data_IF_405101844657
#
_entry.id   IF_405101844657
#
_cell.length_a   1.000
_cell.length_b   1.000
_cell.length_c   1.000
_cell.angle_alpha   90.00
_cell.angle_beta   90.00
_cell.angle_gamma   90.00
#
_symmetry.space_group_name_H-M   'P 1'
#
loop_
_entity.id
_entity.type
_entity.pdbx_description
1 polymer ?
#
# COMPACT_ATOMS: atom_id res chain seq x y z
N UNK A 1 30.78 -59.19 -14.56
CA UNK A 1 31.78 -58.81 -13.69
C UNK A 1 31.73 -57.29 -14.16
N UNK A 2 30.83 -56.40 -14.55
CA UNK A 2 31.21 -55.24 -14.77
C UNK A 2 30.29 -54.10 -15.31
N UNK A 3 28.97 -54.17 -13.93
CA UNK A 3 27.73 -53.92 -14.13
C UNK A 3 27.12 -53.28 -12.53
N UNK A 4 27.93 -53.03 -11.66
CA UNK A 4 27.83 -52.63 -10.15
C UNK A 4 28.16 -51.53 -9.55
N UNK A 5 29.33 -50.86 -10.13
CA UNK A 5 30.13 -49.77 -9.83
C UNK A 5 29.22 -48.59 -10.41
N UNK A 6 28.14 -48.03 -10.26
CA UNK A 6 27.63 -46.64 -11.05
C UNK A 6 26.51 -46.58 -10.06
N UNK A 7 26.64 -46.94 -8.98
CA UNK A 7 25.95 -46.43 -7.61
C UNK A 7 26.53 -45.63 -6.77
N UNK A 8 27.60 -44.89 -6.96
CA UNK A 8 28.46 -44.06 -6.15
C UNK A 8 27.43 -42.52 -6.41
N UNK A 9 26.89 -41.71 -5.34
CA UNK A 9 26.78 -40.69 -4.86
C UNK A 9 25.88 -40.27 -5.68
N UNK A 10 24.38 -39.83 -6.11
CA UNK A 10 23.63 -38.77 -6.09
C UNK A 10 24.09 -38.08 -4.76
N UNK A 11 24.78 -36.92 -5.05
CA UNK A 11 24.84 -35.89 -3.73
C UNK A 11 23.64 -35.36 -3.74
N UNK A 12 22.89 -35.75 -3.21
CA UNK A 12 22.09 -34.77 -2.22
C UNK A 12 22.11 -33.22 -2.07
N UNK A 13 22.08 -32.53 -3.02
CA UNK A 13 22.38 -30.93 -3.30
C UNK A 13 21.82 -30.49 -1.85
N UNK A 14 22.87 -30.21 -0.45
CA UNK A 14 22.36 -29.75 0.79
C UNK A 14 21.17 -28.71 0.82
N UNK A 15 20.19 -29.36 1.70
CA UNK A 15 19.09 -29.10 1.46
C UNK A 15 19.34 -27.36 2.00
N UNK A 16 18.83 -26.42 1.02
CA UNK A 16 19.29 -24.89 1.34
C UNK A 16 18.22 -25.31 2.57
N UNK A 17 19.20 -24.80 3.87
CA UNK A 17 18.92 -24.33 5.16
C UNK A 17 18.20 -22.68 4.79
N UNK A 18 16.62 -23.24 5.11
CA UNK A 18 15.87 -21.84 4.78
C UNK A 18 16.10 -20.85 5.76
N UNK A 19 17.22 -19.89 5.42
CA UNK A 19 17.52 -19.03 5.96
C UNK A 19 16.52 -17.96 6.78
N UNK A 20 16.02 -18.27 8.24
CA UNK A 20 14.81 -17.63 8.75
C UNK A 20 15.11 -15.78 8.04
N UNK A 21 14.17 -15.34 7.85
CA UNK A 21 14.05 -13.90 7.54
C UNK A 21 15.04 -13.26 8.48
N UNK A 22 15.49 -12.85 8.50
CA UNK A 22 16.16 -12.37 9.74
C UNK A 22 15.75 -10.85 9.24
N UNK A 23 14.69 -10.57 10.04
CA UNK A 23 14.11 -8.96 9.99
C UNK A 23 14.89 -7.71 10.45
N UNK A 24 16.18 -8.11 11.10
CA UNK A 24 17.34 -7.42 11.43
C UNK A 24 18.23 -7.17 10.09
N UNK A 25 18.04 -7.90 9.21
CA UNK A 25 18.82 -7.54 8.05
C UNK A 25 18.18 -6.12 6.94
N UNK A 26 16.95 -5.62 7.68
CA UNK A 26 16.41 -4.82 6.85
C UNK A 26 17.17 -3.43 7.96
N UNK A 27 17.73 -3.15 9.05
CA UNK A 27 18.13 -2.06 9.20
C UNK A 27 20.19 -2.18 8.78
N UNK A 28 20.62 -2.57 8.10
CA UNK A 28 21.64 -3.30 7.15
C UNK A 28 21.76 -2.35 5.71
N UNK A 29 20.42 -2.10 5.50
CA UNK A 29 20.20 -1.19 4.27
C UNK A 29 20.41 0.33 4.43
N UNK A 30 21.23 1.29 3.97
CA UNK A 30 20.92 2.84 4.41
C UNK A 30 19.41 3.12 3.56
N UNK A 31 19.30 2.95 2.28
CA UNK A 31 17.79 2.92 1.85
C UNK A 31 16.67 2.28 2.96
N UNK A 32 16.67 1.69 3.73
CA UNK A 32 15.66 0.83 4.30
C UNK A 32 15.25 1.45 5.58
N UNK A 33 16.64 2.07 5.90
CA UNK A 33 16.54 2.56 7.06
C UNK A 33 16.24 4.21 7.03
N UNK A 34 16.03 4.48 6.00
CA UNK A 34 15.68 6.10 5.67
C UNK A 34 13.98 6.05 5.15
N UNK A 35 13.81 5.03 4.47
CA UNK A 35 12.12 4.79 4.77
C UNK A 35 11.23 4.52 5.44
N UNK A 36 12.09 3.48 6.38
CA UNK A 36 11.77 3.21 8.00
C UNK A 36 11.24 4.54 8.89
N UNK A 37 12.36 4.91 8.60
CA UNK A 37 12.26 6.94 9.60
C UNK A 37 10.97 7.51 9.17
N UNK A 38 11.18 7.20 7.96
CA UNK A 38 9.73 8.47 6.96
C UNK A 38 8.91 7.91 7.40
N UNK A 39 8.38 6.98 7.66
CA UNK A 39 6.57 6.02 7.74
C UNK A 39 6.60 6.23 9.47
N UNK A 40 7.87 5.89 10.24
CA UNK A 40 7.67 6.01 11.82
C UNK A 40 7.65 7.76 12.01
N UNK A 41 8.12 8.39 11.63
CA UNK A 41 8.07 9.79 11.82
C UNK A 41 6.10 10.25 11.46
N UNK A 42 5.78 9.80 10.32
CA UNK A 42 4.42 10.13 10.16
C UNK A 42 3.50 9.59 10.99
N UNK A 43 4.04 7.98 10.98
CA UNK A 43 3.28 7.25 12.50
C UNK A 43 2.69 8.07 13.67
N UNK A 44 4.12 8.31 14.33
CA UNK A 44 4.55 9.16 15.38
C UNK A 44 3.29 10.59 15.21
N UNK A 45 3.48 11.28 14.13
CA UNK A 45 2.74 12.31 14.38
C UNK A 45 0.96 12.36 14.17
N UNK A 46 1.09 11.02 13.46
CA UNK A 46 -0.42 10.49 13.00
C UNK A 46 -0.98 10.63 15.11
N UNK A 47 -0.41 9.33 15.45
CA UNK A 47 -0.61 8.84 16.81
C UNK A 47 -0.46 10.29 17.64
N UNK A 48 0.50 11.07 17.69
CA UNK A 48 0.64 11.92 18.62
C UNK A 48 -0.25 13.66 18.20
N UNK A 49 -0.88 13.01 17.25
CA UNK A 49 -2.01 14.45 17.01
C UNK A 49 -2.93 14.69 18.03
N UNK A 50 -3.87 13.90 18.48
CA UNK A 50 -4.54 14.46 19.47
C UNK A 50 -3.80 15.27 20.77
N UNK A 51 -3.04 14.44 21.25
CA UNK A 51 -2.04 14.58 22.33
C UNK A 51 -1.19 16.50 22.29
N UNK A 52 -0.57 16.51 21.04
CA UNK A 52 0.14 17.84 20.84
C UNK A 52 -0.84 19.07 20.84
N UNK A 53 -0.26 19.75 21.07
CA UNK A 53 -1.10 21.32 21.49
C UNK A 53 -0.90 21.93 19.97
N UNK A 54 -2.11 21.56 19.03
CA UNK A 54 -2.05 21.98 18.04
C UNK A 54 -3.72 22.48 18.01
N UNK A 55 -4.25 23.37 17.41
CA UNK A 55 -5.52 23.93 17.89
C UNK A 55 -6.46 22.72 16.49
N UNK A 56 -7.38 22.87 16.91
CA UNK A 56 -8.53 21.91 15.91
C UNK A 56 -8.66 22.08 14.51
N UNK A 57 -8.19 20.89 13.96
CA UNK A 57 -8.16 21.00 12.36
C UNK A 57 -9.09 21.94 11.80
N UNK A 58 -10.32 21.24 11.66
CA UNK A 58 -11.66 22.14 11.81
C UNK A 58 -11.98 23.82 12.12
N UNK A 59 -10.94 23.81 13.13
CA UNK A 59 -11.25 25.65 13.45
C UNK A 59 -10.56 26.88 12.81
N UNK A 60 -11.57 27.15 12.55
CA UNK A 60 -11.22 29.05 11.49
C UNK A 60 -11.03 29.77 12.35
N UNK A 61 -9.61 30.33 12.42
CA UNK A 61 -9.53 31.92 12.84
C UNK A 61 -9.18 32.70 11.57
N UNK A 62 -10.79 33.51 11.79
CA UNK A 62 -11.12 34.66 11.35
C UNK A 62 -9.88 35.76 10.98
N UNK A 63 -9.65 36.28 12.29
CA UNK A 63 -8.48 37.16 12.33
C UNK A 63 -7.50 36.98 11.32
N UNK A 64 -7.02 35.47 11.56
CA UNK A 64 -5.52 34.84 10.80
C UNK A 64 -5.69 34.58 9.18
N UNK A 65 -7.30 35.48 8.52
CA UNK A 65 -7.22 35.27 7.24
C UNK A 65 -6.85 36.25 6.87
N UNK A 66 -6.61 37.58 7.58
CA UNK A 66 -6.12 39.01 6.92
C UNK A 66 -4.42 38.80 6.84
N UNK A 67 -3.61 37.62 7.73
CA UNK A 67 -2.50 37.97 7.41
C UNK A 67 -1.61 36.22 7.88
N UNK A 68 -2.52 35.60 6.79
CA UNK A 68 -2.32 33.65 6.69
C UNK A 68 -0.64 33.30 6.70
N UNK A 69 0.29 34.06 7.05
CA UNK A 69 1.73 33.67 6.83
C UNK A 69 2.03 32.95 8.33
N UNK A 70 3.48 32.66 8.60
CA UNK A 70 3.59 32.02 10.03
C UNK A 70 3.51 32.71 10.89
N UNK A 71 2.87 32.46 11.79
CA UNK A 71 3.01 32.84 13.27
C UNK A 71 3.22 32.01 14.80
N UNK A 72 3.47 32.46 15.62
CA UNK A 72 3.65 31.91 17.00
C UNK A 72 1.92 31.18 16.96
N UNK A 73 1.33 31.61 16.95
CA UNK A 73 -0.19 30.91 16.96
C UNK A 73 -0.30 29.83 15.88
N UNK A 74 0.31 30.40 14.83
CA UNK A 74 -0.15 29.20 13.40
C UNK A 74 1.48 29.23 12.60
N UNK A 75 2.10 28.13 13.35
CA UNK A 75 3.54 27.72 13.04
C UNK A 75 3.69 27.45 11.35
N UNK A 76 2.61 26.79 11.19
CA UNK A 76 3.03 27.01 8.97
C UNK A 76 2.23 27.57 8.12
N UNK A 77 1.10 29.18 9.38
CA UNK A 77 0.46 29.73 8.72
C UNK A 77 -0.92 29.08 8.92
N UNK A 78 -2.03 29.37 8.18
CA UNK A 78 -3.48 29.18 7.93
C UNK A 78 -3.72 28.97 6.68
N UNK A 79 -4.55 28.11 6.13
CA UNK A 79 -5.29 28.39 4.69
C UNK A 79 -6.45 29.35 4.41
N UNK A 80 -7.20 29.64 3.51
CA UNK A 80 -7.93 30.33 2.93
C UNK A 80 -9.01 30.52 3.39
N UNK A 81 -9.45 29.32 4.70
CA UNK A 81 -10.59 29.34 5.61
C UNK A 81 -10.30 29.81 6.89
N UNK A 82 -8.81 30.21 6.84
CA UNK A 82 -8.23 30.50 8.56
C UNK A 82 -8.02 29.32 9.67
N UNK A 83 -7.62 28.06 8.77
CA UNK A 83 -8.16 27.06 9.31
C UNK A 83 -5.86 26.45 9.71
N UNK A 84 -5.85 26.49 11.08
CA UNK A 84 -4.09 25.97 10.82
C UNK A 84 -3.67 25.01 10.30
N UNK A 85 -2.40 25.33 9.12
CA UNK A 85 -1.83 24.33 8.34
C UNK A 85 -1.52 23.12 8.55
N UNK A 86 -0.75 23.24 9.96
CA UNK A 86 0.07 22.47 10.49
C UNK A 86 -0.39 21.14 11.27
N UNK A 87 -1.77 21.77 12.35
CA UNK A 87 -2.76 20.87 12.76
C UNK A 87 -3.52 19.93 11.12
N UNK A 88 -4.00 20.25 10.36
CA UNK A 88 -4.36 19.81 9.27
C UNK A 88 -3.63 18.95 8.75
N UNK A 89 -2.08 19.16 8.71
CA UNK A 89 -1.35 18.33 8.27
C UNK A 89 -0.97 17.12 9.31
N UNK A 90 -0.87 17.37 10.54
CA UNK A 90 -0.68 16.13 11.17
C UNK A 90 -1.81 15.80 11.39
N UNK A 91 -3.41 16.11 11.59
CA UNK A 91 -4.38 15.09 11.37
C UNK A 91 -4.85 14.47 9.75
N UNK A 92 -4.61 14.76 9.04
CA UNK A 92 -4.38 14.43 7.82
C UNK A 92 -3.31 13.51 7.35
N UNK A 93 -2.31 13.12 8.28
CA UNK A 93 -1.22 12.01 8.28
C UNK A 93 -2.25 10.48 8.54
N UNK A 94 -3.13 10.72 10.14
CA UNK A 94 -3.95 10.02 10.25
C UNK A 94 -4.99 9.31 9.63
N UNK A 95 -5.65 10.45 8.66
CA UNK A 95 -6.40 9.73 7.35
C UNK A 95 -6.08 9.18 6.52
N UNK A 96 -4.77 9.41 5.99
CA UNK A 96 -3.92 8.93 4.98
C UNK A 96 -3.39 7.62 5.83
N UNK A 97 -2.79 7.49 6.40
CA UNK A 97 -2.33 6.12 7.21
C UNK A 97 -3.55 4.85 7.76
N UNK A 98 -4.74 5.65 7.99
CA UNK A 98 -5.56 4.73 8.11
C UNK A 98 -6.40 3.66 6.53
N UNK A 99 -6.78 4.92 5.63
CA UNK A 99 -7.58 4.78 4.55
C UNK A 99 -6.56 3.99 3.25
N UNK A 100 -5.46 4.54 3.43
CA UNK A 100 -4.58 3.57 2.37
C UNK A 100 -4.03 2.18 2.81
N UNK A 101 -3.75 2.05 3.99
CA UNK A 101 -3.50 0.44 4.41
C UNK A 101 -4.25 -0.21 4.13
N UNK A 102 -5.69 -0.49 4.98
CA UNK A 102 -6.90 -0.41 4.99
C UNK A 102 -7.70 -0.78 3.35
N UNK A 103 -7.40 -0.05 2.44
CA UNK A 103 -7.65 -0.41 1.09
C UNK A 103 -7.18 -1.45 0.30
N UNK A 104 -5.39 -1.29 0.82
CA UNK A 104 -4.94 -1.82 0.32
C UNK A 104 -4.90 -3.70 0.84
N UNK A 105 -5.17 -3.56 2.73
CA UNK A 105 -5.44 -4.88 2.92
C UNK A 105 -6.81 -5.75 2.52
N UNK A 106 -7.83 -4.80 2.11
CA UNK A 106 -8.69 -5.45 1.17
C UNK A 106 -8.71 -5.56 -0.28
N UNK A 107 -8.15 -5.13 -0.39
CA UNK A 107 -7.52 -5.43 -2.17
C UNK A 107 -6.47 -6.48 -2.13
N UNK A 108 -5.81 -7.18 -0.91
CA UNK A 108 -4.57 -8.05 -1.59
C UNK A 108 -5.46 -9.53 -0.55
N UNK A 109 -6.70 -9.42 0.41
CA UNK A 109 -7.32 -10.54 0.62
C UNK A 109 -8.08 -11.10 -0.73
N UNK A 110 -8.62 -9.93 -1.15
CA UNK A 110 -9.55 -10.46 -2.19
C UNK A 110 -8.54 -10.52 -3.85
N UNK A 111 -7.69 -10.10 -4.09
CA UNK A 111 -6.63 -10.54 -4.73
C UNK A 111 -5.69 -11.54 -5.17
N UNK A 112 -5.15 -12.23 -3.63
CA UNK A 112 -4.60 -12.86 -3.01
C UNK A 112 -5.83 -14.22 -3.53
N UNK A 113 -6.74 -14.35 -2.60
CA UNK A 113 -7.48 -15.44 -3.14
C UNK A 113 -8.06 -15.62 -4.51
N UNK A 114 -8.33 -14.55 -5.29
CA UNK A 114 -8.42 -14.80 -6.93
C UNK A 114 -7.43 -15.63 -7.33
N UNK A 115 -5.77 -14.97 -7.08
CA UNK A 115 -5.18 -15.58 -7.77
C UNK A 115 -4.56 -16.97 -7.00
N UNK A 116 -4.83 -17.04 -5.93
CA UNK A 116 -4.52 -18.35 -5.41
C UNK A 116 -5.22 -19.47 -6.27
N UNK A 117 -6.94 -19.37 -5.97
CA UNK A 117 -8.10 -20.15 -6.64
C UNK A 117 -7.03 -20.58 -8.07
N UNK A 118 -7.25 -19.22 -9.14
CA UNK A 118 -7.11 -19.04 -10.47
C UNK A 118 -5.35 -20.24 -10.65
N UNK A 119 -4.66 -20.22 -9.95
CA UNK A 119 -3.37 -20.70 -10.16
C UNK A 119 -3.18 -22.27 -9.74
N UNK A 120 -4.24 -22.42 -8.55
CA UNK A 120 -4.29 -23.83 -7.98
C UNK A 120 -4.88 -24.03 -8.67
N UNK A 121 -5.96 -24.19 -9.12
CA UNK A 121 -7.14 -25.02 -9.92
C UNK A 121 -7.08 -24.93 -11.81
N UNK A 122 -5.95 -24.15 -11.90
CA UNK A 122 -6.29 -24.38 -13.17
C UNK A 122 -7.24 -24.26 -14.29
N UNK A 123 -7.31 -24.24 -15.70
CA UNK A 123 -8.07 -24.78 -16.72
C UNK A 123 -9.16 -23.27 -17.12
N UNK A 124 -10.38 -23.70 -16.85
CA UNK A 124 -11.36 -23.00 -17.00
C UNK A 124 -11.46 -21.69 -15.95
N UNK A 125 -11.13 -22.09 -14.36
CA UNK A 125 -11.82 -20.96 -13.49
C UNK A 125 -10.29 -20.09 -13.38
N UNK A 126 -9.30 -20.46 -13.62
CA UNK A 126 -8.17 -19.32 -14.07
C UNK A 126 -8.42 -18.36 -15.40
N UNK A 127 -8.75 -19.39 -16.38
CA UNK A 127 -9.65 -18.65 -18.03
C UNK A 127 -10.54 -17.21 -17.41
N UNK A 128 -11.56 -18.06 -16.19
CA UNK A 128 -12.11 -16.69 -15.85
C UNK A 128 -12.23 -15.77 -14.87
N UNK A 129 -11.24 -15.76 -13.84
CA UNK A 129 -10.45 -15.13 -13.10
C UNK A 129 -9.96 -14.20 -13.82
N UNK A 130 -8.89 -14.76 -14.92
CA UNK A 130 -8.09 -14.15 -15.59
C UNK A 130 -8.76 -12.83 -16.67
N UNK A 131 -10.02 -13.37 -17.36
CA UNK A 131 -10.46 -12.70 -18.25
C UNK A 131 -10.90 -11.36 -18.20
N UNK A 132 -11.96 -11.99 -16.52
CA UNK A 132 -12.33 -10.86 -15.38
C UNK A 132 -11.20 -9.61 -15.21
N UNK A 133 -10.20 -10.03 -14.91
CA UNK A 133 -8.69 -9.33 -14.33
C UNK A 133 -8.65 -8.82 -15.25
N UNK A 134 -8.21 -9.38 -16.61
CA UNK A 134 -8.39 -8.36 -17.82
C UNK A 134 -8.71 -7.01 -18.30
N UNK A 135 -10.37 -8.00 -18.09
CA UNK A 135 -10.91 -6.39 -18.20
C UNK A 135 -10.86 -5.27 -17.69
N UNK A 136 -10.90 -5.40 -16.24
CA UNK A 136 -10.94 -4.48 -15.25
C UNK A 136 -9.31 -3.34 -15.61
N UNK A 137 -8.24 -4.15 -15.73
CA UNK A 137 -6.71 -3.55 -16.12
C UNK A 137 -6.78 -3.22 -17.23
N UNK A 138 -7.42 -3.20 -18.38
CA UNK A 138 -7.23 -2.32 -19.58
C UNK A 138 -8.21 -1.29 -19.46
N UNK A 139 -8.57 -0.72 -18.12
CA UNK A 139 -9.23 0.52 -17.93
C UNK A 139 -7.92 1.38 -17.49
N UNK A 140 -7.63 2.68 -17.38
CA UNK A 140 -7.23 3.47 -16.63
C UNK A 140 -7.28 3.47 -15.10
N UNK A 141 -6.38 3.25 -14.12
CA UNK A 141 -6.62 2.91 -13.11
C UNK A 141 -7.08 4.18 -12.62
N UNK A 142 -6.85 5.37 -12.64
CA UNK A 142 -8.11 6.16 -11.91
C UNK A 142 -9.29 6.96 -12.95
N UNK A 143 -9.39 6.46 -13.81
CA UNK A 143 -10.44 6.51 -14.58
C UNK A 143 -11.88 5.56 -14.00
N UNK A 144 -11.37 4.15 -13.39
CA UNK A 144 -12.07 3.50 -12.81
C UNK A 144 -12.45 3.79 -11.46
N UNK A 145 -11.63 4.79 -10.56
CA UNK A 145 -11.63 5.85 -9.39
C UNK A 145 -12.65 6.82 -9.95
N UNK A 146 -12.79 7.89 -10.85
CA UNK A 146 -13.29 8.71 -11.09
C UNK A 146 -14.85 8.27 -11.65
N UNK A 147 -15.01 7.28 -12.26
CA UNK A 147 -16.59 6.81 -12.42
C UNK A 147 -17.05 6.12 -11.21
N UNK A 148 -16.27 5.44 -10.34
CA UNK A 148 -16.99 4.45 -9.07
C UNK A 148 -17.72 6.03 -8.22
N UNK A 149 -16.11 6.99 -7.76
CA UNK A 149 -16.64 7.80 -6.69
C UNK A 149 -17.58 9.02 -7.46
N UNK A 150 -17.54 9.59 -8.51
CA UNK A 150 -18.60 10.60 -9.17
C UNK A 150 -20.11 9.79 -8.95
N UNK A 151 -19.87 8.77 -9.36
CA UNK A 151 -21.43 8.29 -9.41
C UNK A 151 -22.19 7.97 -7.98
N UNK A 152 -21.34 7.43 -7.11
CA UNK A 152 -21.78 7.14 -5.63
C UNK A 152 -21.58 7.88 -4.46
N UNK A 153 -20.61 8.90 -4.39
CA UNK A 153 -20.46 10.33 -3.85
C UNK A 153 -18.94 10.04 -3.24
N UNK A 154 -18.25 10.66 -2.79
CA UNK A 154 -16.85 10.74 -1.84
C UNK A 154 -17.12 10.07 -0.46
N UNK A 155 -16.58 9.12 -0.12
CA UNK A 155 -16.45 8.42 1.10
C UNK A 155 -15.22 7.28 0.88
N UNK A 156 -14.81 7.17 2.69
CA UNK A 156 -13.68 6.31 2.84
C UNK A 156 -14.22 5.23 2.08
N UNK A 157 -15.53 4.10 2.57
CA UNK A 157 -15.64 2.98 2.30
C UNK A 157 -15.58 3.00 0.75
N UNK A 158 -16.12 4.09 -0.24
CA UNK A 158 -15.83 3.95 -1.65
C UNK A 158 -14.37 4.88 -2.16
N UNK A 159 -13.83 4.76 -1.66
CA UNK A 159 -12.09 5.00 -1.68
C UNK A 159 -11.97 3.68 -1.48
N UNK A 160 -12.38 2.73 -0.27
CA UNK A 160 -11.38 1.42 -0.47
C UNK A 160 -12.28 0.78 -1.31
N UNK A 161 -13.70 0.55 -1.74
CA UNK A 161 -14.22 -0.26 -2.65
C UNK A 161 -13.48 -0.23 -4.18
N UNK A 162 -13.70 1.35 -4.78
CA UNK A 162 -12.87 1.68 -5.41
C UNK A 162 -11.01 0.92 -5.88
N UNK A 163 -10.46 1.08 -4.62
CA UNK A 163 -9.09 0.62 -4.66
C UNK A 163 -8.95 -0.86 -4.72
N UNK A 164 -10.43 -1.55 -3.86
CA UNK A 164 -10.22 -3.25 -4.10
C UNK A 164 -10.67 -3.72 -5.53
N UNK A 165 -11.32 -3.12 -6.50
CA UNK A 165 -11.75 -3.25 -7.51
C UNK A 165 -10.45 -2.90 -8.69
N UNK A 166 -9.99 -2.16 -9.00
CA UNK A 166 -8.52 -1.82 -9.22
C UNK A 166 -7.73 -2.18 -9.08
N UNK A 167 -7.29 -2.66 -7.67
CA UNK A 167 -6.32 -3.56 -7.86
C UNK A 167 -5.95 -4.50 -7.37
N UNK A 168 -7.09 -5.69 -6.94
CA UNK A 168 -7.42 -6.91 -6.73
C UNK A 168 -7.04 -7.82 -8.13
N UNK A 169 -7.28 -7.13 -9.11
CA UNK A 169 -6.68 -7.79 -10.69
C UNK A 169 -5.03 -8.32 -10.76
N UNK A 170 -4.53 -7.17 -10.16
CA UNK A 170 -2.77 -6.96 -10.50
C UNK A 170 -2.33 -7.47 -9.27
N UNK A 171 -2.81 -8.01 -8.07
CA UNK A 171 -2.23 -8.71 -7.13
C UNK A 171 -2.96 -10.14 -7.55
N UNK A 172 -4.24 -10.52 -8.29
CA UNK A 172 -4.29 -11.74 -8.32
C UNK A 172 -3.35 -12.00 -9.37
N UNK A 173 -3.16 -11.64 -10.45
CA UNK A 173 -2.02 -11.62 -11.37
C UNK A 173 -0.76 -12.25 -10.84
N UNK A 174 -0.06 -11.53 -9.97
CA UNK A 174 1.25 -11.73 -9.24
C UNK A 174 0.98 -12.86 -8.26
N UNK A 175 -0.34 -13.02 -7.58
CA UNK A 175 -0.20 -14.50 -7.20
C UNK A 175 -0.48 -15.25 -7.55
N UNK A 176 -1.17 -15.42 -8.47
CA UNK A 176 -1.04 -16.34 -9.66
C UNK A 176 -0.44 -17.21 -10.13
N UNK A 177 0.65 -15.89 -10.84
CA UNK A 177 1.88 -16.34 -11.37
C UNK A 177 2.92 -17.57 -10.38
N UNK A 178 2.92 -16.61 -8.61
CA UNK A 178 3.59 -17.57 -7.41
C UNK A 178 3.03 -18.96 -7.38
N UNK A 179 1.74 -19.29 -7.66
CA UNK A 179 1.47 -20.36 -7.43
C UNK A 179 1.64 -21.35 -8.25
N UNK A 180 1.37 -20.94 -9.61
CA UNK A 180 1.88 -21.83 -10.80
C UNK A 180 3.36 -22.66 -10.49
N UNK A 181 4.40 -21.63 -9.83
CA UNK A 181 5.49 -22.33 -9.57
C UNK A 181 5.86 -23.05 -8.55
N UNK A 182 4.93 -22.74 -7.82
CA UNK A 182 5.36 -23.24 -5.89
C UNK A 182 4.05 -24.29 -6.22
N UNK A 183 3.07 -24.88 -7.16
CA UNK A 183 2.39 -26.18 -7.01
C UNK A 183 2.94 -27.25 -7.52
N UNK A 184 3.78 -27.20 -8.49
CA UNK A 184 4.45 -28.07 -8.56
C UNK A 184 6.06 -28.26 -8.11
N UNK A 185 5.69 -27.92 -6.99
CA UNK A 185 7.31 -28.53 -5.90
C UNK A 185 6.63 -29.75 -5.29
N UNK A 186 7.79 -30.64 -4.82
CA UNK A 186 7.83 -31.76 -4.17
C UNK A 186 6.97 -31.74 -2.81
N UNK A 187 7.49 -30.64 -2.28
CA UNK A 187 6.56 -31.09 -0.80
C UNK A 187 5.00 -30.87 -1.13
N UNK A 188 4.73 -29.86 -2.07
CA UNK A 188 3.32 -29.90 -2.18
C UNK A 188 2.80 -31.14 -3.16
N UNK A 189 3.12 -32.03 -3.80
CA UNK A 189 3.27 -33.03 -4.11
C UNK A 189 2.94 -34.37 -2.86
N UNK A 190 3.94 -34.22 -1.97
CA UNK A 190 4.19 -34.91 -0.91
C UNK A 190 2.77 -34.54 0.11
N UNK A 191 2.31 -33.12 0.16
CA UNK A 191 1.01 -33.19 0.65
C UNK A 191 -0.72 -33.63 0.33
N UNK A 192 -0.12 -33.78 -1.41
CA UNK A 192 -1.36 -34.39 -1.97
C UNK A 192 -1.28 -36.21 -1.90
N UNK A 193 0.16 -36.50 -1.75
CA UNK A 193 0.01 -37.94 -1.67
C UNK A 193 -0.82 -37.95 0.25
N UNK A 194 -0.24 -37.64 0.85
CA UNK A 194 -0.75 -37.38 2.48
C UNK A 194 -2.07 -37.57 2.24
N UNK A 195 -3.23 -36.84 1.30
CA UNK A 195 -4.93 -36.52 1.16
C UNK A 195 -5.37 -35.31 2.23
N UNK A 196 -4.07 -34.11 1.73
CA UNK A 196 -4.23 -33.12 2.95
C UNK A 196 -5.26 -32.17 1.76
N UNK A 197 -6.41 -31.67 2.74
CA UNK A 197 -7.50 -30.67 1.75
C UNK A 197 -6.60 -29.83 1.09
N UNK A 198 -7.56 -29.61 0.33
CA UNK A 198 -7.12 -28.23 -1.32
C UNK A 198 -6.90 -26.96 0.06
N UNK A 199 -7.84 -26.76 0.89
CA UNK A 199 -7.59 -25.66 1.42
C UNK A 199 -6.32 -25.45 2.45
N UNK A 200 -5.80 -26.72 3.38
CA UNK A 200 -4.91 -26.61 3.80
C UNK A 200 -3.69 -26.31 2.52
N UNK A 201 -3.69 -27.22 1.67
CA UNK A 201 -2.49 -26.77 0.65
C UNK A 201 -2.09 -25.23 0.22
N UNK A 202 -3.35 -24.80 0.19
CA UNK A 202 -3.31 -23.51 -0.08
C UNK A 202 -3.01 -22.65 0.87
N UNK A 203 -3.73 -22.63 1.84
CA UNK A 203 -2.99 -21.40 3.32
C UNK A 203 -2.28 -21.87 4.24
N UNK A 204 -1.56 -23.01 4.06
CA UNK A 204 -0.61 -23.90 4.81
C UNK A 204 0.78 -23.69 4.06
N UNK A 205 0.88 -24.63 2.53
CA UNK A 205 1.74 -24.96 2.19
C UNK A 205 2.05 -23.97 1.33
N UNK A 206 0.90 -23.27 0.64
CA UNK A 206 1.58 -22.42 -0.47
C UNK A 206 1.73 -20.82 -0.01
N UNK A 207 0.71 -20.35 0.23
CA UNK A 207 0.35 -18.64 1.04
C UNK A 207 1.53 -18.09 1.90
N UNK A 208 2.03 -19.55 2.52
CA UNK A 208 3.51 -19.06 3.47
C UNK A 208 4.34 -18.58 2.56
N UNK A 209 4.70 -19.58 1.58
CA UNK A 209 5.75 -19.31 0.53
C UNK A 209 5.71 -18.03 -0.42
N UNK A 210 4.61 -17.72 -0.38
CA UNK A 210 4.22 -16.35 -1.59
C UNK A 210 4.90 -15.49 -0.28
N UNK A 211 4.25 -15.41 1.16
CA UNK A 211 4.29 -14.07 1.40
C UNK A 211 5.57 -12.90 1.50
N UNK A 212 6.24 -13.63 1.29
CA UNK A 212 8.05 -12.45 1.32
C UNK A 212 7.50 -11.74 0.28
N UNK A 213 7.26 -11.91 -0.92
CA UNK A 213 6.69 -11.52 -1.80
C UNK A 213 5.64 -10.82 -1.75
N UNK A 214 4.04 -11.21 -1.20
CA UNK A 214 3.13 -10.79 -0.98
C UNK A 214 3.10 -8.93 0.00
N UNK A 215 4.30 -9.07 0.89
CA UNK A 215 4.49 -7.98 1.94
C UNK A 215 5.27 -6.88 1.44
N UNK A 216 5.92 -7.56 0.28
CA UNK A 216 6.59 -6.29 -0.23
C UNK A 216 5.66 -5.60 -0.99
N UNK A 217 4.91 -6.09 -2.19
CA UNK A 217 4.13 -6.08 -3.13
C UNK A 217 2.94 -5.06 -2.05
N UNK A 218 2.61 -5.44 -1.08
CA UNK A 218 1.54 -4.26 -0.32
C UNK A 218 1.86 -3.07 0.35
N UNK A 219 3.66 -3.32 0.15
CA UNK A 219 4.25 -1.91 0.65
C UNK A 219 4.66 -0.82 -0.54
N UNK A 220 4.91 -1.26 -1.04
CA UNK A 220 4.68 -0.45 -2.73
C UNK A 220 3.37 -0.27 -2.76
N UNK A 221 2.31 -0.74 -2.88
CA UNK A 221 0.80 -0.51 -3.38
C UNK A 221 0.23 0.58 -2.20
N UNK A 222 0.80 0.58 -1.14
CA UNK A 222 0.75 1.35 -0.06
C UNK A 222 0.74 2.74 -0.87
N UNK A 223 2.35 3.28 -0.91
CA UNK A 223 2.80 4.46 -1.52
C UNK A 223 1.96 4.73 -2.90
N UNK A 224 1.75 3.60 -3.80
CA UNK A 224 0.59 3.66 -5.08
C UNK A 224 -0.82 4.50 -4.45
N UNK A 225 -1.51 3.84 -3.93
CA UNK A 225 -3.00 4.48 -2.82
C UNK A 225 -2.93 5.59 -2.40
N UNK A 226 -1.94 5.46 -1.92
CA UNK A 226 -1.14 7.16 -1.24
C UNK A 226 -1.22 8.51 -1.92
N UNK A 227 -0.62 8.27 -3.74
CA UNK A 227 -0.30 8.84 -4.15
C UNK A 227 -2.06 9.42 -5.12
N UNK A 228 -2.66 7.65 -5.05
CA UNK A 228 -4.00 7.90 -5.77
C UNK A 228 -5.13 8.98 -4.70
N UNK A 229 -4.89 8.56 -3.72
CA UNK A 229 -5.95 9.21 -2.61
C UNK A 229 -5.68 11.14 -2.72
N UNK A 230 -4.24 11.28 -2.93
CA UNK A 230 -4.08 12.88 -2.96
C UNK A 230 -4.47 13.43 -4.66
N UNK A 231 -4.52 12.50 -5.42
CA UNK A 231 -5.55 13.04 -6.68
C UNK A 231 -6.77 12.86 -6.66
N UNK A 232 -7.28 12.04 -5.55
CA UNK A 232 -9.17 12.44 -5.72
C UNK A 232 -9.27 12.92 -4.94
N UNK A 233 -8.05 13.59 -4.07
CA UNK A 233 -8.54 15.12 -2.90
C UNK A 233 -7.98 15.45 -3.75
N UNK A 234 -7.37 15.81 -4.68
CA UNK A 234 -7.28 17.34 -5.24
C UNK A 234 -7.92 17.30 -6.46
N UNK A 235 -9.17 16.33 -6.83
CA UNK A 235 -9.93 16.11 -8.06
C UNK A 235 -11.42 16.94 -7.20
N UNK A 236 -11.17 16.72 -5.78
CA UNK A 236 -12.34 17.11 -5.32
C UNK A 236 -13.18 15.69 -4.85
N UNK A 237 -12.79 14.40 -5.48
CA UNK A 237 -13.04 13.16 -5.33
C UNK A 237 -13.10 12.37 -3.95
N UNK A 238 -11.85 12.82 -3.17
CA UNK A 238 -11.06 12.72 -1.76
C UNK A 238 -11.92 12.79 -0.27
N UNK A 239 -11.89 12.90 0.38
CA UNK A 239 -12.54 12.36 1.37
C UNK A 239 -13.38 14.05 1.64
N UNK A 240 -14.38 14.36 2.32
CA UNK A 240 -15.51 15.45 1.90
C UNK A 240 -15.63 16.36 3.48
N UNK A 241 -15.47 18.06 3.26
CA UNK A 241 -14.93 18.68 4.59
C UNK A 241 -15.44 18.39 5.46
N UNK A 242 -15.30 18.77 6.85
CA UNK A 242 -14.64 19.40 7.13
C UNK A 242 -13.19 18.45 7.52
N UNK A 243 -13.18 17.00 7.25
CA UNK A 243 -12.10 16.30 7.01
C UNK A 243 -10.40 16.51 6.78
N UNK A 244 -8.98 16.39 7.11
CA UNK A 244 -8.12 17.21 6.75
C UNK A 244 -7.63 15.89 5.67
N UNK A 245 -7.90 16.33 4.56
CA UNK A 245 -6.90 15.50 3.49
C UNK A 245 -6.00 16.16 2.46
N UNK A 246 -4.61 15.99 2.48
CA UNK A 246 -3.73 16.28 2.08
C UNK A 246 -4.31 16.56 0.73
N UNK A 247 -4.65 15.91 -0.52
CA UNK A 247 -5.34 16.32 -1.77
C UNK A 247 -5.93 17.41 -1.65
N UNK A 248 -7.14 17.47 -1.16
CA UNK A 248 -7.86 18.77 -0.59
C UNK A 248 -7.06 20.00 -0.47
N UNK A 249 -6.38 19.72 0.45
CA UNK A 249 -5.55 20.91 1.03
C UNK A 249 -4.79 21.42 -0.11
N UNK A 250 -4.15 20.57 -1.11
CA UNK A 250 -3.43 21.14 -2.40
C UNK A 250 -4.55 21.69 -3.40
N UNK A 251 -5.58 21.38 -3.27
CA UNK A 251 -6.63 21.42 -4.41
C UNK A 251 -7.12 23.25 -4.14
N UNK A 252 -7.18 23.33 -2.39
CA UNK A 252 -7.51 24.55 -1.71
C UNK A 252 -6.91 25.87 -2.20
N UNK A 253 -5.70 25.09 -2.20
CA UNK A 253 -4.37 26.01 -2.40
C UNK A 253 -4.37 26.87 -4.02
N UNK A 254 -4.67 26.10 -4.80
CA UNK A 254 -4.40 26.16 -5.95
C UNK A 254 -4.55 28.21 -6.91
N UNK A 255 -5.60 28.30 -6.02
CA UNK A 255 -5.82 30.21 -6.37
C UNK A 255 -5.05 31.10 -5.88
N UNK A 256 -4.13 30.60 -4.63
CA UNK A 256 -3.34 31.34 -3.97
C UNK A 256 -2.04 31.65 -4.11
N UNK A 257 -1.78 29.93 -5.07
CA UNK A 257 0.19 29.66 -5.23
C UNK A 257 0.76 30.92 -5.25
N UNK A 258 0.57 32.14 -5.88
CA UNK A 258 1.24 32.97 -6.49
C UNK A 258 2.03 34.05 -5.16
N UNK A 259 0.81 33.85 -4.30
CA UNK A 259 0.94 34.65 -3.32
C UNK A 259 1.57 33.93 -1.97
N UNK A 260 1.08 32.83 -1.41
CA UNK A 260 1.28 32.34 -0.51
C UNK A 260 1.71 30.20 -0.83
N UNK A 261 2.80 30.31 -1.69
CA UNK A 261 3.03 29.15 -2.15
C UNK A 261 3.37 27.83 -1.11
N UNK A 262 3.68 28.29 -0.36
CA UNK A 262 3.98 27.02 1.42
C UNK A 262 2.49 26.66 1.63
N UNK A 263 1.48 27.01 1.64
CA UNK A 263 -0.08 26.04 1.94
C UNK A 263 -0.05 24.83 0.91
N UNK A 264 0.31 24.82 -0.42
CA UNK A 264 0.08 23.89 -1.50
C UNK A 264 1.52 23.06 -1.32
N UNK A 265 3.01 23.44 -1.37
CA UNK A 265 4.07 22.77 -1.23
C UNK A 265 4.42 21.79 0.66
N UNK A 266 3.80 22.09 1.26
CA UNK A 266 3.96 21.51 2.48
C UNK A 266 3.10 20.74 2.56
N UNK A 267 1.21 20.23 2.02
CA UNK A 267 0.77 18.73 2.06
C UNK A 267 1.20 18.11 0.81
N UNK A 268 1.73 18.71 -0.51
CA UNK A 268 2.43 18.25 -1.09
C UNK A 268 3.64 17.42 -1.05
N UNK A 269 4.78 18.03 -0.08
CA UNK A 269 6.08 17.48 0.55
C UNK A 269 5.66 16.41 1.52
N UNK A 270 4.60 16.22 2.05
CA UNK A 270 4.00 15.38 3.13
C UNK A 270 3.52 13.90 2.59
N UNK A 271 2.61 14.22 1.20
CA UNK A 271 2.60 13.13 0.58
C UNK A 271 3.87 11.97 -0.49
N UNK A 272 4.42 13.57 -0.63
CA UNK A 272 5.76 12.74 -0.94
C UNK A 272 6.70 12.26 -0.17
N UNK A 273 6.88 12.40 0.75
CA UNK A 273 7.79 12.08 1.83
C UNK A 273 7.38 10.14 2.41
N UNK A 274 6.05 10.75 2.48
CA UNK A 274 5.25 9.48 2.94
C UNK A 274 5.39 8.16 1.80
N UNK A 275 4.95 8.85 0.91
CA UNK A 275 5.49 7.80 -0.70
C UNK A 275 6.88 7.12 -0.34
N UNK A 276 7.65 8.25 -0.55
CA UNK A 276 9.38 7.59 -0.34
C UNK A 276 9.38 6.61 0.99
N UNK A 277 8.81 6.81 1.63
CA UNK A 277 8.91 5.93 2.99
C UNK A 277 8.94 4.93 2.94
N UNK A 278 7.10 4.42 2.64
CA UNK A 278 6.95 3.46 1.95
C UNK A 278 7.48 2.42 0.95
N UNK A 279 8.25 3.47 -0.09
CA UNK A 279 8.89 2.52 -1.62
C UNK A 279 10.30 2.13 -0.90
N UNK A 280 10.98 3.13 -0.10
CA UNK A 280 12.25 2.81 0.47
C UNK A 280 12.38 1.68 1.35
N UNK A 281 10.91 1.73 2.49
CA UNK A 281 10.84 0.64 2.86
C UNK A 281 10.43 -1.08 2.16
N UNK A 282 10.27 -0.75 1.48
CA UNK A 282 9.91 -1.80 0.18
C UNK A 282 10.90 -2.72 -0.14
N UNK A 283 11.74 -1.62 -0.26
CA UNK A 283 13.39 -1.80 -1.44
C UNK A 283 14.02 -2.56 -0.28
N UNK A 284 14.01 -2.06 1.05
CA UNK A 284 14.74 -2.43 2.16
C UNK A 284 14.55 -3.86 2.82
N UNK A 285 13.46 -4.14 2.47
CA UNK A 285 12.72 -5.34 3.16
C UNK A 285 12.95 -6.75 1.96
N UNK A 286 12.65 -6.41 0.22
CA UNK A 286 12.98 -6.88 -1.10
C UNK A 286 14.87 -7.09 -0.70
N UNK A 287 15.60 -6.50 0.06
CA UNK A 287 16.82 -6.57 -0.04
C UNK A 287 16.92 -7.72 1.02
N UNK A 288 16.31 -6.99 2.34
CA UNK A 288 16.78 -8.68 3.27
C UNK A 288 16.15 -10.02 3.23
N UNK A 289 15.31 -10.48 2.46
CA UNK A 289 14.73 -11.29 1.57
C UNK A 289 15.64 -12.34 0.68
N UNK A 290 16.73 -11.49 0.00
CA UNK A 290 17.58 -12.14 -0.99
C UNK A 290 18.55 -13.14 -0.23
N UNK A 291 18.70 -14.29 -0.21
CA UNK A 291 19.49 -15.34 -0.04
C UNK A 291 20.52 -15.43 0.02
#
# INVERSE_FOLDING_TARGET
>A
MALQDNLAEVKLAPAQRRARPNWMRIFYSKTAVVGLFLVVFWVAAALLAPILPLPSPTDSDVMAMGNPYPSAAHWLGTDVLGRDVLSRLVFGARTVLSVAPLSVAVAMIVGITMGMVAGYYGGWIDTIISRFSDIILAFPVLVIYVILIANIGPSVLNIVIATTIASAPGIGRITRGLVLGLKEQEYIAAAKLRAESTIYIMLVELLPNCRSMLIVDACLRIGYTIITIGILGFLGLGLPPPNPDWGGMVKESVTVLNVWPLMSLVPSAALVSLVLGFNLLADGMREAWKP
#
